data_IF_847546993799
#
_entry.id   IF_847546993799
#
_cell.length_a   1.000
_cell.length_b   1.000
_cell.length_c   1.000
_cell.angle_alpha   90.00
_cell.angle_beta   90.00
_cell.angle_gamma   90.00
#
_symmetry.space_group_name_H-M   'P 1'
#
loop_
_entity.id
_entity.type
_entity.pdbx_description
1 polymer ?
#
# COMPACT_ATOMS: atom_id res chain seq x y z
N UNK A 1 -9.01 51.22 -34.90
CA UNK A 1 -8.33 51.14 -33.03
C UNK A 1 -7.03 49.84 -34.34
N UNK A 2 -6.14 50.11 -34.12
CA UNK A 2 -5.08 48.85 -33.79
C UNK A 2 -4.27 48.69 -32.92
N UNK A 3 -4.84 47.19 -32.84
CA UNK A 3 -4.56 46.42 -31.32
C UNK A 3 -2.67 46.52 -31.49
N UNK A 4 -1.85 46.90 -30.54
CA UNK A 4 -0.31 46.85 -30.45
C UNK A 4 0.14 45.09 -30.47
N UNK A 5 0.65 44.82 -31.06
CA UNK A 5 1.64 43.68 -30.82
C UNK A 5 1.99 43.02 -29.50
N UNK A 6 2.03 43.67 -28.64
CA UNK A 6 2.40 43.62 -27.24
C UNK A 6 0.86 42.91 -26.79
N UNK A 7 -0.24 43.46 -26.54
CA UNK A 7 -1.17 42.73 -26.44
C UNK A 7 -1.66 41.72 -26.91
N UNK A 8 -1.31 41.36 -27.74
CA UNK A 8 -1.32 39.87 -28.26
C UNK A 8 -0.58 39.11 -27.40
N UNK A 9 0.70 38.85 -26.67
CA UNK A 9 1.50 38.41 -25.99
C UNK A 9 1.24 37.90 -24.74
N UNK A 10 0.20 38.78 -24.22
CA UNK A 10 -0.02 38.80 -22.82
C UNK A 10 -1.34 37.81 -23.17
N UNK A 11 -2.12 37.76 -23.73
CA UNK A 11 -3.28 36.89 -23.93
C UNK A 11 -3.39 35.07 -24.01
N UNK A 12 -1.86 35.04 -24.45
CA UNK A 12 -1.09 33.51 -24.94
C UNK A 12 -0.63 32.40 -23.75
N UNK A 13 -0.27 33.62 -22.16
CA UNK A 13 -0.04 32.91 -21.51
C UNK A 13 -0.49 32.40 -20.26
N UNK A 14 -1.91 32.71 -20.40
CA UNK A 14 -3.22 32.79 -19.15
C UNK A 14 -4.12 31.36 -19.78
N UNK A 15 -3.74 30.72 -20.67
CA UNK A 15 -4.89 29.67 -20.79
C UNK A 15 -3.85 28.18 -20.72
N UNK A 16 -2.67 28.48 -20.48
CA UNK A 16 -2.18 26.97 -20.17
C UNK A 16 -1.98 26.42 -18.68
N UNK A 17 -2.88 27.08 -17.45
CA UNK A 17 -2.74 26.71 -16.22
C UNK A 17 -4.12 25.63 -16.22
N UNK A 18 -4.75 25.69 -16.72
CA UNK A 18 -5.84 24.81 -16.45
C UNK A 18 -6.15 23.22 -16.47
N UNK A 19 -4.54 22.37 -17.19
CA UNK A 19 -4.44 21.37 -17.32
C UNK A 19 -4.23 20.32 -16.17
N UNK A 20 -3.35 20.89 -15.01
CA UNK A 20 -3.40 20.14 -14.07
C UNK A 20 -4.28 19.92 -12.74
N UNK A 21 -4.55 19.02 -12.86
CA UNK A 21 -5.52 19.15 -11.85
C UNK A 21 -7.57 17.68 -11.65
N UNK A 22 -7.06 17.24 -12.20
CA UNK A 22 -7.64 16.09 -12.28
C UNK A 22 -7.02 15.03 -10.66
N UNK A 23 -8.12 15.37 -9.46
CA UNK A 23 -7.42 14.57 -8.82
C UNK A 23 -7.30 13.24 -9.04
N UNK A 24 -6.22 12.73 -9.09
CA UNK A 24 -6.40 10.94 -9.34
C UNK A 24 -7.20 10.63 -7.96
N UNK A 25 -7.63 10.03 -7.99
CA UNK A 25 -7.82 9.73 -7.10
C UNK A 25 -7.02 8.79 -6.45
N UNK A 26 -6.32 8.65 -4.82
CA UNK A 26 -4.90 8.05 -4.50
C UNK A 26 -5.83 6.90 -4.38
N UNK A 27 -5.59 5.63 -5.11
CA UNK A 27 -5.37 4.89 -5.25
C UNK A 27 -4.90 4.04 -4.15
N UNK A 28 -5.27 3.56 -2.74
CA UNK A 28 -4.58 3.04 -1.69
C UNK A 28 -3.71 1.77 -1.80
N UNK A 29 -2.62 1.69 -1.45
CA UNK A 29 -1.38 0.52 -2.08
C UNK A 29 -1.60 0.26 -0.70
N UNK A 30 -1.94 -1.26 -0.33
CA UNK A 30 -1.81 -1.87 0.76
C UNK A 30 -0.43 -3.06 0.42
N UNK A 31 0.73 -2.83 1.38
CA UNK A 31 1.94 -3.91 1.14
C UNK A 31 1.73 -4.96 1.86
N UNK A 32 1.59 -6.15 1.29
CA UNK A 32 1.51 -7.15 2.24
C UNK A 32 2.56 -8.00 1.79
N UNK A 33 3.53 -8.36 3.37
CA UNK A 33 4.66 -9.35 3.28
C UNK A 33 4.45 -10.80 3.49
N UNK A 34 4.66 -11.74 2.51
CA UNK A 34 4.47 -13.32 2.90
C UNK A 34 5.92 -13.94 3.14
N UNK A 35 6.03 -14.87 3.77
CA UNK A 35 7.70 -15.36 3.52
C UNK A 35 7.49 -16.94 2.83
N UNK A 36 8.52 -16.91 2.12
CA UNK A 36 8.64 -18.16 1.21
C UNK A 36 7.69 -18.81 0.31
N UNK A 37 6.54 -18.32 0.00
CA UNK A 37 5.54 -18.83 -0.71
C UNK A 37 5.73 -19.01 -2.29
N UNK A 38 6.53 -17.68 -2.75
CA UNK A 38 7.14 -17.79 -4.13
C UNK A 38 8.25 -19.21 -4.27
N UNK A 39 7.87 -19.73 -5.27
CA UNK A 39 7.06 -19.35 -6.61
C UNK A 39 5.99 -21.11 -6.77
N UNK A 40 5.87 -21.57 -5.43
CA UNK A 40 5.29 -22.47 -5.63
C UNK A 40 3.70 -21.71 -5.65
N UNK A 41 3.57 -20.81 -4.65
CA UNK A 41 1.54 -19.99 -5.04
C UNK A 41 1.90 -18.89 -5.58
N UNK A 42 2.27 -18.58 -6.71
CA UNK A 42 2.13 -17.34 -7.43
C UNK A 42 0.69 -17.53 -8.17
N UNK A 43 0.43 -18.39 -8.72
CA UNK A 43 -0.93 -18.32 -9.27
C UNK A 43 -1.95 -17.97 -8.09
N UNK A 44 -1.80 -18.69 -6.71
CA UNK A 44 -2.87 -18.77 -5.83
C UNK A 44 -3.09 -17.11 -5.55
N UNK A 45 -1.80 -16.80 -5.11
CA UNK A 45 -1.65 -15.46 -5.09
C UNK A 45 -2.34 -14.55 -6.13
N UNK A 46 -1.88 -14.75 -7.09
CA UNK A 46 -2.63 -13.93 -8.21
C UNK A 46 -4.33 -13.78 -8.46
N UNK A 47 -4.76 -15.49 -8.56
CA UNK A 47 -6.06 -15.23 -8.31
C UNK A 47 -6.74 -14.64 -7.21
N UNK A 48 -6.11 -14.65 -5.75
CA UNK A 48 -6.57 -14.24 -4.42
C UNK A 48 -6.79 -12.66 -4.73
N UNK A 49 -5.37 -12.10 -5.56
CA UNK A 49 -5.08 -10.28 -5.48
C UNK A 49 -6.02 -10.03 -6.25
N UNK A 50 -6.46 -10.72 -7.44
CA UNK A 50 -7.15 -10.47 -8.60
C UNK A 50 -8.72 -10.35 -8.02
N UNK A 51 -9.25 -11.24 -7.02
CA UNK A 51 -10.29 -11.06 -6.31
C UNK A 51 -10.63 -9.70 -5.60
N UNK A 52 -9.42 -9.67 -4.86
CA UNK A 52 -9.43 -8.36 -3.77
C UNK A 52 -9.69 -7.27 -4.91
N UNK A 53 -8.95 -7.22 -5.96
CA UNK A 53 -8.87 -5.99 -7.08
C UNK A 53 -10.10 -5.66 -7.21
N UNK A 54 -11.11 -6.67 -7.57
CA UNK A 54 -12.15 -6.63 -8.25
C UNK A 54 -13.03 -6.26 -7.30
N UNK A 55 -12.90 -6.74 -5.83
CA UNK A 55 -14.00 -6.16 -4.79
C UNK A 55 -14.18 -4.81 -4.57
N UNK A 56 -12.40 -4.76 -4.25
CA UNK A 56 -11.93 -3.27 -3.69
C UNK A 56 -10.98 -2.24 -4.61
N UNK A 57 -11.93 -2.40 -6.05
CA UNK A 57 -11.01 -1.14 -7.02
C UNK A 57 -10.24 -0.15 -6.62
N UNK A 58 -10.70 0.79 -5.16
CA UNK A 58 -9.98 2.05 -4.64
C UNK A 58 -8.44 1.48 -3.99
N UNK A 59 -8.32 -0.37 -3.07
CA UNK A 59 -7.01 -0.24 -2.43
C UNK A 59 -6.43 -1.53 -3.31
N UNK A 60 -5.56 -1.21 -3.83
CA UNK A 60 -4.40 -2.07 -4.34
C UNK A 60 -3.63 -2.79 -3.38
N UNK A 61 -3.31 -4.19 -4.02
CA UNK A 61 -2.84 -5.09 -2.58
C UNK A 61 -1.35 -5.11 -3.55
N UNK A 62 -0.19 -4.55 -3.08
CA UNK A 62 1.60 -4.93 -3.35
C UNK A 62 2.14 -6.24 -2.33
N UNK A 63 2.03 -7.26 -3.16
CA UNK A 63 2.60 -8.59 -2.44
C UNK A 63 4.15 -8.24 -2.53
N UNK A 64 4.55 -9.02 -1.97
CA UNK A 64 6.27 -8.73 -1.63
C UNK A 64 6.46 -10.24 -1.16
N UNK A 65 7.13 -10.89 -1.38
CA UNK A 65 7.45 -12.81 -0.83
C UNK A 65 9.01 -12.30 -0.01
N UNK A 66 9.22 -12.79 0.73
CA UNK A 66 10.63 -12.45 1.21
C UNK A 66 11.25 -14.16 1.81
N UNK A 67 12.18 -14.31 1.76
CA UNK A 67 13.26 -15.56 2.81
C UNK A 67 13.32 -15.37 3.49
N UNK A 68 12.97 -16.56 4.77
CA UNK A 68 13.07 -16.51 5.89
C UNK A 68 13.82 -16.24 6.54
N UNK A 69 15.14 -16.01 6.02
CA UNK A 69 16.56 -15.97 6.76
C UNK A 69 16.53 -14.49 7.02
N UNK A 70 15.80 -13.96 6.32
CA UNK A 70 16.11 -12.18 6.06
C UNK A 70 14.74 -11.52 6.53
N UNK A 71 13.38 -12.10 6.59
CA UNK A 71 12.37 -11.38 6.83
C UNK A 71 12.42 -10.43 8.58
N UNK A 72 13.12 -11.14 9.40
CA UNK A 72 13.04 -10.49 11.09
C UNK A 72 14.00 -9.19 10.96
N UNK A 73 14.86 -8.96 10.10
CA UNK A 73 15.90 -7.80 10.43
C UNK A 73 15.27 -6.98 8.98
N UNK A 74 14.78 -7.28 7.95
CA UNK A 74 13.97 -6.54 7.11
C UNK A 74 12.70 -5.88 7.81
N UNK A 75 11.69 -6.55 8.64
CA UNK A 75 10.80 -5.95 9.00
C UNK A 75 11.24 -4.77 10.11
N UNK A 76 12.27 -5.21 11.06
CA UNK A 76 12.97 -4.50 12.06
C UNK A 76 13.56 -3.02 11.40
N UNK A 77 13.93 -3.30 10.45
CA UNK A 77 14.61 -2.64 9.82
C UNK A 77 13.63 -1.25 9.23
N UNK A 78 12.18 -1.81 8.72
CA UNK A 78 11.20 -1.12 8.07
C UNK A 78 10.15 -0.78 8.77
N UNK A 79 10.32 -1.24 10.54
CA UNK A 79 9.28 -0.66 11.31
C UNK A 79 10.33 0.58 12.04
N UNK A 80 12.13 0.65 12.14
CA UNK A 80 12.53 1.42 12.16
C UNK A 80 12.13 2.47 11.48
N UNK A 81 12.10 2.69 10.25
CA UNK A 81 11.96 3.48 9.27
C UNK A 81 10.88 4.03 8.86
N UNK A 82 9.68 3.62 9.39
CA UNK A 82 8.01 3.76 9.53
C UNK A 82 7.75 3.39 7.83
N UNK A 83 8.62 2.46 7.36
CA UNK A 83 8.15 1.88 6.17
C UNK A 83 7.80 0.04 5.94
N UNK A 84 7.31 0.11 7.35
CA UNK A 84 6.39 -1.47 7.52
C UNK A 84 5.40 -1.60 6.62
N UNK A 85 5.16 -3.08 5.92
CA UNK A 85 3.83 -3.34 5.88
C UNK A 85 2.96 -3.34 6.58
N UNK A 86 1.74 -3.24 5.52
CA UNK A 86 0.47 -2.97 6.12
C UNK A 86 0.55 -4.31 6.91
N UNK A 87 0.03 -5.51 5.97
CA UNK A 87 -0.16 -6.51 6.50
C UNK A 87 1.38 -7.68 6.19
N UNK A 88 1.59 -8.71 7.35
CA UNK A 88 2.45 -9.20 7.15
C UNK A 88 2.39 -10.49 7.84
N UNK A 89 2.85 -11.95 7.14
CA UNK A 89 2.62 -13.28 7.99
C UNK A 89 4.24 -13.62 8.54
N UNK A 90 4.01 -14.37 9.95
CA UNK A 90 5.33 -13.79 10.90
C UNK A 90 4.80 -15.40 11.37
N UNK A 91 6.12 -15.89 12.05
CA UNK A 91 6.15 -16.98 13.02
C UNK A 91 5.56 -16.56 14.22
N UNK A 92 4.77 -17.58 15.07
CA UNK A 92 4.58 -17.06 16.12
C UNK A 92 4.97 -16.35 17.09
N UNK A 93 6.56 -16.98 17.91
CA UNK A 93 7.50 -16.62 18.55
C UNK A 93 8.00 -15.17 18.52
N UNK A 94 7.99 -14.43 16.66
CA UNK A 94 8.48 -13.34 16.32
C UNK A 94 7.11 -12.54 16.40
N UNK A 95 6.23 -12.34 16.11
CA UNK A 95 4.83 -11.88 16.26
C UNK A 95 4.85 -11.34 18.13
N UNK A 96 4.97 -12.47 18.43
CA UNK A 96 4.88 -12.04 20.04
C UNK A 96 5.86 -10.91 20.23
N UNK A 97 6.68 -11.67 20.45
CA UNK A 97 8.28 -10.36 20.49
C UNK A 97 7.86 -8.79 19.61
N UNK A 98 7.43 -8.82 18.46
CA UNK A 98 6.53 -7.53 18.13
C UNK A 98 5.83 -6.92 18.75
N UNK A 99 4.24 -7.81 19.54
CA UNK A 99 3.21 -7.42 20.09
C UNK A 99 3.84 -6.96 20.99
N UNK A 100 4.37 -7.59 21.75
CA UNK A 100 5.25 -6.79 23.33
C UNK A 100 5.93 -5.67 23.44
N UNK A 101 6.15 -5.22 22.08
CA UNK A 101 7.50 -3.90 21.78
C UNK A 101 6.17 -2.78 20.94
N UNK A 102 4.94 -3.12 21.04
CA UNK A 102 3.98 -2.62 20.52
C UNK A 102 4.33 -2.16 18.83
N UNK A 103 4.66 -2.85 18.36
CA UNK A 103 5.47 -3.04 16.65
C UNK A 103 3.84 -3.97 16.15
N UNK A 104 2.71 -4.40 16.64
CA UNK A 104 1.31 -4.53 15.84
C UNK A 104 0.56 -3.95 16.55
N UNK A 105 -0.34 -3.92 15.57
CA UNK A 105 -1.46 -3.11 15.72
C UNK A 105 -2.71 -3.84 16.41
N UNK A 106 -3.32 -3.59 17.73
CA UNK A 106 -4.69 -4.47 18.58
C UNK A 106 -5.81 -4.60 17.23
N UNK A 107 -5.89 -5.41 16.74
CA UNK A 107 -7.11 -5.88 16.26
C UNK A 107 -8.47 -5.96 16.88
N UNK A 108 -8.38 -6.33 18.08
CA UNK A 108 -9.52 -6.99 18.95
C UNK A 108 -10.86 -5.67 18.94
N UNK A 109 -10.16 -4.10 18.89
CA UNK A 109 -11.31 -3.95 18.76
C UNK A 109 -11.68 -2.80 17.24
N UNK A 110 -11.27 -3.32 16.53
CA UNK A 110 -11.18 -3.29 14.73
C UNK A 110 -12.13 -4.24 14.14
N UNK A 111 -12.16 -5.39 14.91
CA UNK A 111 -12.85 -6.71 14.80
C UNK A 111 -14.14 -7.17 15.52
N UNK A 112 -15.30 -7.86 14.28
CA UNK A 112 -16.86 -8.05 14.97
C UNK A 112 -16.13 -8.87 15.98
N UNK A 113 -16.94 -8.96 16.97
CA UNK A 113 -16.66 -10.30 17.80
C UNK A 113 -16.57 -11.38 17.84
N UNK A 114 -17.08 -11.81 16.70
CA UNK A 114 -17.18 -13.37 15.89
C UNK A 114 -15.94 -13.74 15.24
N UNK A 115 -14.88 -12.39 14.71
CA UNK A 115 -14.05 -12.77 13.92
C UNK A 115 -12.82 -13.60 14.91
N UNK A 116 -12.98 -13.74 15.97
CA UNK A 116 -11.87 -14.52 16.86
C UNK A 116 -11.92 -15.82 17.02
N UNK A 117 -13.35 -16.34 16.88
CA UNK A 117 -13.78 -17.60 16.64
C UNK A 117 -13.42 -18.90 15.25
N UNK A 118 -12.95 -18.09 14.39
CA UNK A 118 -12.60 -18.75 13.19
C UNK A 118 -11.49 -19.34 12.96
#
# INVERSE_FOLDING_TARGET
MRLSRRQLLIGALAAGMAACGRPRSQQRSLELWTLQLAPKFNDYFADVLGVWQQRHPAAAVRWTDLPWGSVERKLLAAVYARTAPDVVNLNPPFAANLASKGGLTDLTTLLPPHAADR
#
